data_IF_983023887343
#
_entry.id   IF_983023887343
#
_cell.length_a   1.000
_cell.length_b   1.000
_cell.length_c   1.000
_cell.angle_alpha   90.00
_cell.angle_beta   90.00
_cell.angle_gamma   90.00
#
_symmetry.space_group_name_H-M   'P 1'
#
loop_
_entity.id
_entity.type
_entity.pdbx_description
1 polymer ?
#
# COMPACT_ATOMS: atom_id res chain seq x y z
N UNK A 1 -43.52 34.67 33.82
CA UNK A 1 -41.95 34.68 34.57
C UNK A 1 -41.07 34.92 33.15
N UNK A 2 -40.74 35.80 32.85
CA UNK A 2 -40.12 36.47 31.52
C UNK A 2 -38.46 36.44 31.48
N UNK A 3 -37.78 36.25 31.18
CA UNK A 3 -36.12 36.28 31.04
C UNK A 3 -35.96 36.36 29.61
N UNK A 4 -35.80 37.22 28.62
CA UNK A 4 -35.08 38.05 28.09
C UNK A 4 -33.34 37.46 27.74
N UNK A 5 -33.42 37.75 27.06
CA UNK A 5 -32.28 37.71 25.99
C UNK A 5 -31.04 38.47 26.44
N UNK A 6 -29.71 38.13 26.68
CA UNK A 6 -28.66 39.39 26.40
C UNK A 6 -28.03 38.75 25.33
N UNK A 7 -27.65 39.41 24.73
CA UNK A 7 -26.53 39.14 23.41
C UNK A 7 -24.87 39.35 24.23
N UNK A 8 -23.78 37.95 23.05
CA UNK A 8 -22.70 37.94 23.34
C UNK A 8 -21.68 38.58 22.20
N UNK A 9 -20.92 39.66 23.06
CA UNK A 9 -19.94 40.84 22.54
C UNK A 9 -18.70 40.25 22.39
N UNK A 10 -18.37 39.95 20.95
CA UNK A 10 -16.84 39.57 20.24
C UNK A 10 -15.88 40.38 20.82
N UNK A 11 -14.98 39.97 21.00
CA UNK A 11 -14.00 41.09 21.50
C UNK A 11 -12.48 40.48 20.40
N UNK A 12 -12.11 41.73 19.72
CA UNK A 12 -10.99 41.59 18.79
C UNK A 12 -9.94 41.94 19.27
N UNK A 13 -9.02 40.85 19.23
CA UNK A 13 -7.69 41.35 19.74
C UNK A 13 -6.68 41.24 18.30
N UNK A 14 -6.54 42.87 18.15
CA UNK A 14 -5.54 43.02 16.99
C UNK A 14 -3.86 42.72 17.35
N UNK A 15 -3.06 41.97 16.30
CA UNK A 15 -2.01 41.95 16.41
C UNK A 15 -0.88 43.08 16.47
N UNK A 16 -0.09 43.69 17.61
CA UNK A 16 1.18 44.50 17.67
C UNK A 16 2.31 44.11 16.87
N UNK A 17 2.87 45.14 15.66
CA UNK A 17 4.16 45.13 15.55
C UNK A 17 4.89 45.43 16.03
N UNK A 18 5.85 44.70 16.52
CA UNK A 18 7.01 44.81 17.18
C UNK A 18 8.47 44.83 15.84
N UNK A 19 8.86 46.03 15.69
CA UNK A 19 10.60 45.78 15.20
C UNK A 19 11.42 45.63 15.91
N UNK A 20 12.63 44.94 16.14
CA UNK A 20 13.70 45.02 16.60
C UNK A 20 14.58 44.79 15.01
N UNK A 21 15.35 46.17 14.67
CA UNK A 21 16.57 45.84 13.86
C UNK A 21 18.08 45.87 14.27
N UNK A 22 18.72 44.63 13.80
CA UNK A 22 20.36 45.37 13.62
C UNK A 22 21.01 44.18 12.86
N UNK A 23 21.45 44.25 11.53
CA UNK A 23 22.58 44.36 10.77
C UNK A 23 23.77 43.04 11.08
N UNK A 24 23.58 42.39 10.10
CA UNK A 24 24.99 42.34 9.31
C UNK A 24 24.82 41.70 7.50
N UNK A 25 25.51 42.48 6.58
CA UNK A 25 26.28 41.57 5.58
C UNK A 25 25.69 40.66 3.94
N UNK A 26 24.89 41.22 3.51
CA UNK A 26 25.11 41.45 2.25
C UNK A 26 26.12 40.26 1.75
N UNK A 27 25.97 39.72 0.64
CA UNK A 27 26.67 39.46 -0.81
C UNK A 27 25.79 38.57 -1.50
N UNK A 28 25.47 40.33 -2.54
CA UNK A 28 24.49 39.42 -4.46
C UNK A 28 25.63 38.52 -4.83
N UNK A 29 24.84 37.38 -5.66
CA UNK A 29 25.56 37.06 -6.78
C UNK A 29 24.92 37.17 -7.77
N UNK A 30 24.85 36.85 -8.94
CA UNK A 30 23.78 37.47 -9.67
C UNK A 30 23.53 35.91 -11.05
N UNK A 31 22.87 36.19 -11.37
CA UNK A 31 22.17 34.44 -12.71
C UNK A 31 23.05 35.00 -13.76
N UNK A 32 23.79 34.07 -14.67
CA UNK A 32 23.89 34.10 -15.58
C UNK A 32 23.78 32.41 -16.00
N UNK A 33 22.93 32.32 -17.14
CA UNK A 33 22.32 30.82 -17.86
C UNK A 33 23.47 31.23 -18.64
N UNK A 34 24.60 29.95 -18.94
CA UNK A 34 25.20 29.45 -20.31
C UNK A 34 25.18 28.36 -20.57
N UNK A 35 24.47 27.82 -22.33
CA UNK A 35 24.59 26.84 -22.53
C UNK A 35 25.54 26.40 -23.08
N UNK A 36 26.15 24.86 -23.15
CA UNK A 36 26.65 24.10 -22.97
C UNK A 36 26.02 22.40 -24.07
N UNK A 37 26.19 22.77 -25.31
CA UNK A 37 26.15 21.44 -25.99
C UNK A 37 26.68 20.64 -25.72
N UNK A 38 26.77 18.91 -25.61
CA UNK A 38 27.36 18.12 -26.86
C UNK A 38 27.01 16.60 -26.18
N UNK A 39 27.49 15.56 -26.95
CA UNK A 39 26.01 15.13 -27.70
C UNK A 39 25.98 13.06 -27.42
N UNK A 40 24.75 12.94 -27.94
CA UNK A 40 24.38 11.70 -27.90
C UNK A 40 24.92 11.28 -28.62
N UNK A 41 25.82 9.54 -28.56
CA UNK A 41 25.97 8.85 -29.56
C UNK A 41 24.74 8.10 -29.85
N UNK A 42 25.03 7.87 -31.31
CA UNK A 42 23.67 6.89 -31.75
C UNK A 42 24.32 5.35 -32.03
N UNK A 43 23.86 4.39 -31.86
CA UNK A 43 24.55 2.84 -32.09
C UNK A 43 24.03 2.70 -33.49
N UNK A 44 24.96 2.05 -33.82
CA UNK A 44 24.68 1.51 -35.26
C UNK A 44 24.45 -0.52 -35.27
N UNK A 45 23.71 -1.14 -35.91
CA UNK A 45 23.89 -2.34 -36.36
C UNK A 45 25.20 -3.36 -36.39
N UNK A 46 25.13 -4.40 -36.28
CA UNK A 46 24.22 -5.78 -36.35
C UNK A 46 25.39 -6.64 -35.78
N UNK A 47 24.52 -7.82 -35.54
CA UNK A 47 25.50 -9.19 -35.75
C UNK A 47 24.78 -10.30 -34.94
N UNK A 48 24.23 -11.21 -35.54
CA UNK A 48 23.61 -12.69 -35.17
C UNK A 48 25.07 -13.34 -34.12
N UNK A 49 24.38 -14.31 -32.66
CA UNK A 49 24.81 -15.35 -32.08
C UNK A 49 24.26 -15.61 -31.58
N UNK A 50 23.15 -17.30 -31.71
CA UNK A 50 22.59 -17.80 -31.31
C UNK A 50 22.96 -18.39 -29.87
N UNK A 51 21.68 -18.22 -28.65
CA UNK A 51 22.43 -18.24 -27.38
C UNK A 51 22.66 -20.20 -27.18
N UNK A 52 23.65 -20.73 -26.61
CA UNK A 52 23.95 -21.72 -25.96
C UNK A 52 23.39 -22.06 -24.73
N UNK A 53 22.61 -23.10 -24.32
CA UNK A 53 21.93 -23.34 -23.16
C UNK A 53 22.99 -23.12 -21.95
N UNK A 54 22.41 -22.96 -20.77
CA UNK A 54 22.99 -22.89 -19.26
C UNK A 54 23.40 -21.15 -18.84
N UNK A 55 22.71 -20.74 -18.42
CA UNK A 55 22.78 -19.08 -17.78
C UNK A 55 21.72 -18.81 -16.86
N UNK A 56 21.08 -19.48 -16.55
CA UNK A 56 19.77 -19.03 -15.34
C UNK A 56 19.85 -19.40 -13.59
N UNK A 57 20.84 -19.87 -12.99
CA UNK A 57 21.84 -20.50 -11.83
C UNK A 57 22.04 -19.26 -11.14
N UNK A 58 22.11 -17.89 -11.59
CA UNK A 58 23.13 -17.40 -11.05
C UNK A 58 23.23 -16.07 -10.18
N UNK A 59 21.50 -15.65 -10.42
CA UNK A 59 21.27 -14.10 -9.30
C UNK A 59 20.01 -14.69 -8.68
N UNK A 60 19.84 -15.65 -7.28
CA UNK A 60 18.93 -15.20 -6.62
C UNK A 60 19.59 -15.90 -5.54
N UNK A 61 21.10 -15.24 -5.05
CA UNK A 61 21.82 -15.59 -3.77
C UNK A 61 21.77 -14.22 -2.67
N UNK A 62 20.54 -13.51 -2.93
CA UNK A 62 20.27 -12.14 -2.12
C UNK A 62 18.67 -12.71 -1.51
N UNK A 63 18.74 -13.56 -0.95
CA UNK A 63 17.17 -12.55 0.68
C UNK A 63 17.60 -13.52 1.84
N UNK A 64 18.92 -14.89 1.67
CA UNK A 64 18.79 -15.10 3.12
C UNK A 64 19.54 -14.53 3.82
N UNK A 65 19.82 -14.26 4.64
CA UNK A 65 20.57 -13.72 5.87
C UNK A 65 20.83 -14.67 6.87
N UNK A 66 21.36 -15.79 6.39
CA UNK A 66 22.06 -16.92 7.47
C UNK A 66 22.94 -16.56 8.56
N UNK A 67 22.40 -16.23 9.72
CA UNK A 67 23.53 -16.56 10.39
C UNK A 67 23.59 -17.64 11.03
N UNK A 68 24.95 -18.39 11.13
CA UNK A 68 24.76 -19.74 11.23
C UNK A 68 25.00 -19.77 12.88
N UNK A 69 23.56 -20.29 13.20
CA UNK A 69 24.21 -20.72 14.94
C UNK A 69 23.26 -21.79 15.11
N UNK A 70 24.34 -22.63 15.64
CA UNK A 70 23.58 -24.19 15.92
C UNK A 70 22.16 -23.85 16.70
N UNK A 71 21.16 -24.61 16.35
CA UNK A 71 19.67 -23.83 17.24
C UNK A 71 20.15 -25.87 17.38
N UNK A 72 19.38 -25.27 18.99
CA UNK A 72 18.94 -27.06 19.56
C UNK A 72 17.91 -27.46 19.27
N UNK A 73 17.73 -28.37 18.73
CA UNK A 73 16.36 -29.32 18.46
C UNK A 73 15.69 -29.48 19.30
N UNK A 74 14.75 -28.34 19.76
CA UNK A 74 14.45 -28.48 21.66
C UNK A 74 13.49 -27.87 21.96
N UNK A 75 12.47 -27.40 21.10
CA UNK A 75 10.72 -26.31 20.94
C UNK A 75 10.70 -26.20 19.94
N UNK A 76 9.98 -26.39 19.09
CA UNK A 76 9.07 -25.52 17.98
C UNK A 76 7.97 -24.97 18.99
N UNK A 77 8.60 -23.59 18.81
CA UNK A 77 7.39 -22.72 19.72
C UNK A 77 6.23 -22.81 19.00
N UNK A 78 5.09 -22.62 19.08
CA UNK A 78 3.50 -22.39 18.55
C UNK A 78 3.62 -21.43 17.70
N UNK A 79 3.33 -21.60 16.73
CA UNK A 79 3.75 -20.29 15.47
C UNK A 79 2.91 -19.45 15.82
N UNK A 80 2.40 -18.12 15.27
CA UNK A 80 1.77 -17.16 15.19
C UNK A 80 1.28 -16.13 14.49
N UNK A 81 -0.05 -15.67 14.22
CA UNK A 81 -0.65 -15.34 13.02
C UNK A 81 -0.77 -13.41 13.92
N UNK A 82 -0.25 -12.48 13.22
CA UNK A 82 -0.42 -11.11 13.43
C UNK A 82 -0.60 -10.12 12.44
N UNK A 83 -1.99 -9.51 12.22
CA UNK A 83 -2.89 -8.54 10.94
C UNK A 83 -2.38 -7.23 11.71
N UNK A 84 -1.66 -6.84 10.21
CA UNK A 84 -1.61 -5.03 10.35
C UNK A 84 -2.78 -4.96 9.62
N UNK A 85 -3.69 -4.21 9.56
CA UNK A 85 -4.74 -3.62 8.34
C UNK A 85 -4.96 -2.13 8.57
N UNK A 86 -5.79 -1.47 7.90
CA UNK A 86 -5.73 0.07 7.33
C UNK A 86 -6.47 0.32 6.25
N UNK A 87 -6.95 1.63 6.08
CA UNK A 87 -6.81 2.29 4.29
C UNK A 87 -5.27 2.25 4.20
N UNK A 88 -5.77 2.55 2.67
CA UNK A 88 -4.51 2.72 1.64
C UNK A 88 -3.66 4.40 2.16
N UNK A 89 -2.54 4.58 2.61
CA UNK A 89 -2.01 5.40 2.99
C UNK A 89 -1.78 5.52 4.81
N UNK A 90 -1.95 4.14 5.22
CA UNK A 90 -1.87 4.04 6.69
C UNK A 90 -0.45 3.88 6.73
N UNK A 91 0.15 3.58 6.12
CA UNK A 91 1.92 3.00 6.62
C UNK A 91 1.63 1.49 7.09
N UNK A 92 0.97 0.42 6.38
CA UNK A 92 1.00 -1.20 6.61
C UNK A 92 2.57 -1.64 6.30
N UNK A 93 2.80 -1.31 4.63
CA UNK A 93 4.08 -1.91 4.44
C UNK A 93 4.96 -1.53 5.02
N UNK A 94 5.14 -0.19 5.77
CA UNK A 94 6.46 0.26 6.07
C UNK A 94 6.29 -0.24 7.76
N UNK A 95 5.22 -0.79 8.57
CA UNK A 95 4.84 -1.05 9.57
C UNK A 95 5.62 -2.39 9.82
N UNK A 96 5.02 -3.39 8.71
CA UNK A 96 5.20 -4.97 8.45
C UNK A 96 6.95 -4.76 8.52
N UNK A 97 7.25 -3.96 7.55
CA UNK A 97 8.84 -3.60 7.35
C UNK A 97 9.87 -3.88 8.49
N UNK A 98 9.56 -2.20 9.42
CA UNK A 98 9.75 -2.28 10.52
C UNK A 98 9.85 -3.52 11.34
N UNK A 99 8.49 -4.37 11.27
CA UNK A 99 8.54 -5.47 12.39
C UNK A 99 9.47 -6.52 11.75
N UNK A 100 9.31 -6.82 10.59
CA UNK A 100 10.83 -8.13 10.01
C UNK A 100 12.14 -7.43 10.41
N UNK A 101 12.29 -6.29 10.15
CA UNK A 101 13.53 -5.29 10.22
C UNK A 101 14.50 -5.82 11.96
N UNK A 102 13.37 -5.75 12.73
CA UNK A 102 13.23 -5.92 14.14
C UNK A 102 14.00 -7.60 14.15
N UNK A 103 12.67 -8.31 13.79
CA UNK A 103 12.65 -9.85 14.27
C UNK A 103 14.15 -10.02 13.48
N UNK A 104 15.14 -9.95 12.12
CA UNK A 104 16.25 -10.26 11.77
C UNK A 104 17.46 -9.63 12.67
N UNK A 105 17.00 -8.42 13.17
CA UNK A 105 18.04 -8.08 13.86
C UNK A 105 18.12 -8.55 15.49
N UNK A 106 17.22 -9.29 15.40
CA UNK A 106 17.43 -10.68 16.73
C UNK A 106 17.74 -12.12 16.44
N UNK A 107 18.18 -12.02 15.13
CA UNK A 107 18.81 -13.51 14.41
C UNK A 107 17.76 -14.23 13.96
N UNK A 108 16.75 -13.79 13.87
CA UNK A 108 15.33 -14.63 13.43
C UNK A 108 15.77 -14.64 11.48
N UNK A 109 15.03 -16.10 11.07
CA UNK A 109 15.29 -16.08 9.58
C UNK A 109 13.81 -16.01 8.90
N UNK A 110 13.89 -14.53 8.20
CA UNK A 110 12.53 -13.91 8.09
C UNK A 110 12.32 -14.19 6.25
N UNK A 111 11.56 -14.15 5.51
CA UNK A 111 10.88 -14.07 4.26
C UNK A 111 10.14 -13.16 3.68
N UNK A 112 9.95 -12.27 2.53
CA UNK A 112 9.35 -11.17 2.80
C UNK A 112 8.27 -12.26 1.11
N UNK A 113 6.90 -11.76 1.39
CA UNK A 113 6.20 -12.28 -0.03
C UNK A 113 5.15 -11.11 -0.26
N UNK A 114 5.02 -10.78 -1.33
CA UNK A 114 3.82 -9.74 -2.13
C UNK A 114 2.99 -10.25 -3.11
N UNK A 115 1.81 -9.81 -3.23
CA UNK A 115 1.14 -10.33 -4.14
C UNK A 115 1.89 -9.87 -5.52
N UNK A 116 2.11 -10.94 -6.75
CA UNK A 116 2.43 -10.31 -8.28
C UNK A 116 1.20 -9.32 -8.94
N UNK A 117 0.03 -9.80 -8.28
CA UNK A 117 -0.86 -8.48 -9.20
C UNK A 117 -0.63 -7.33 -8.51
N UNK A 118 0.25 -6.58 -7.66
CA UNK A 118 0.32 -5.49 -7.20
C UNK A 118 1.93 -5.21 -8.05
N UNK A 119 1.25 -4.20 -8.91
CA UNK A 119 2.31 -3.84 -9.70
C UNK A 119 3.13 -2.48 -10.17
N UNK A 120 2.19 -1.93 -8.62
CA UNK A 120 2.48 -0.20 -8.31
C UNK A 120 4.15 0.22 -8.05
N UNK A 121 4.65 -0.83 -7.25
CA UNK A 121 6.07 -0.70 -7.00
C UNK A 121 6.92 -1.92 -7.77
N UNK A 122 8.11 -2.09 -7.74
CA UNK A 122 9.05 -2.77 -8.43
C UNK A 122 8.85 -4.45 -8.16
N UNK A 123 8.88 -4.96 -9.01
CA UNK A 123 8.70 -6.78 -9.23
C UNK A 123 9.14 -7.33 -8.11
N UNK A 124 10.28 -6.68 -7.67
CA UNK A 124 11.44 -7.71 -6.61
C UNK A 124 11.84 -7.31 -5.61
N UNK A 125 10.59 -6.02 -5.26
CA UNK A 125 10.78 -4.92 -3.34
C UNK A 125 9.38 -4.72 -3.13
N UNK A 126 9.26 -4.67 -1.75
CA UNK A 126 8.36 -3.95 -1.31
C UNK A 126 9.36 -2.30 -1.26
N UNK A 127 8.80 -1.49 -1.69
CA UNK A 127 8.83 -0.47 -1.88
C UNK A 127 8.17 0.58 -0.71
N UNK A 128 8.67 0.70 0.18
CA UNK A 128 7.77 1.85 1.40
C UNK A 128 7.93 3.37 0.93
N UNK A 129 7.27 4.08 1.28
CA UNK A 129 6.71 5.35 0.66
C UNK A 129 8.37 6.19 0.84
N UNK A 130 8.80 6.00 2.00
CA UNK A 130 10.26 6.56 2.29
C UNK A 130 11.23 5.69 1.64
N UNK A 131 10.76 5.66 0.56
CA UNK A 131 12.09 4.94 -0.94
C UNK A 131 13.34 4.03 -0.22
N UNK A 132 13.15 3.12 1.13
CA UNK A 132 13.61 1.81 1.20
C UNK A 132 13.28 0.59 0.89
N UNK A 133 13.64 -0.14 -0.23
CA UNK A 133 13.08 -1.39 -0.90
C UNK A 133 13.36 -2.34 0.09
N UNK A 134 12.82 -3.21 0.36
CA UNK A 134 13.16 -4.94 0.61
C UNK A 134 13.27 -5.88 -0.33
N UNK A 135 14.26 -7.40 -0.33
CA UNK A 135 13.81 -7.93 -1.19
C UNK A 135 12.59 -8.52 -0.82
N UNK A 136 11.65 -9.10 -1.92
CA UNK A 136 10.53 -10.15 -1.28
C UNK A 136 9.98 -10.82 -2.59
N UNK A 137 9.53 -11.53 -2.27
CA UNK A 137 9.14 -12.95 -3.48
C UNK A 137 7.18 -12.48 -3.95
N UNK A 138 7.64 -11.89 -5.17
CA UNK A 138 6.09 -11.84 -5.56
C UNK A 138 5.42 -13.01 -6.34
N UNK A 139 4.73 -13.01 -5.46
CA UNK A 139 3.91 -14.44 -5.90
C UNK A 139 1.91 -14.65 -6.26
N UNK A 140 1.80 -15.26 -7.45
CA UNK A 140 0.34 -15.42 -7.53
C UNK A 140 -0.69 -15.93 -6.49
N UNK A 141 0.32 -16.73 -5.39
CA UNK A 141 -0.12 -17.63 -4.62
C UNK A 141 0.54 -17.58 -3.75
N UNK A 142 0.00 -18.01 -2.43
CA UNK A 142 0.96 -18.20 -0.79
C UNK A 142 1.40 -19.68 -0.69
N UNK A 143 0.08 -20.64 -1.46
CA UNK A 143 0.32 -22.19 -1.23
C UNK A 143 2.07 -22.60 -1.86
N UNK A 144 2.22 -21.92 -3.10
CA UNK A 144 3.58 -22.33 -3.94
C UNK A 144 4.73 -21.67 -3.01
N UNK A 145 4.52 -20.94 -2.07
CA UNK A 145 5.76 -20.04 -1.79
C UNK A 145 7.07 -21.39 -0.96
N UNK A 146 6.29 -22.62 -0.60
CA UNK A 146 7.54 -23.36 0.00
C UNK A 146 8.26 -23.96 -1.29
N UNK A 147 7.90 -24.08 -2.03
CA UNK A 147 8.32 -24.96 -3.19
C UNK A 147 9.38 -23.61 -4.05
N UNK A 148 8.58 -22.62 -4.14
CA UNK A 148 9.48 -21.84 -4.90
C UNK A 148 10.44 -21.19 -4.26
N UNK A 149 10.36 -20.96 -3.15
CA UNK A 149 11.85 -20.93 -2.02
C UNK A 149 12.68 -21.77 -2.23
N UNK A 150 12.42 -22.93 -1.79
CA UNK A 150 13.42 -24.02 -1.85
C UNK A 150 12.44 -24.81 -0.29
N UNK A 151 12.54 -25.82 -0.29
CA UNK A 151 11.91 -26.60 0.94
C UNK A 151 12.79 -26.31 1.92
N UNK A 152 14.15 -26.44 1.75
CA UNK A 152 15.43 -26.78 2.68
C UNK A 152 15.37 -25.35 3.58
N UNK A 153 15.53 -24.33 2.40
CA UNK A 153 15.52 -23.12 2.83
C UNK A 153 14.26 -22.48 4.20
N UNK A 154 12.99 -23.08 3.56
CA UNK A 154 11.67 -22.36 4.10
C UNK A 154 11.66 -23.20 5.21
N UNK A 155 12.17 -24.57 5.76
CA UNK A 155 12.15 -24.96 6.29
C UNK A 155 13.10 -24.23 7.57
N UNK A 156 14.00 -23.48 7.76
CA UNK A 156 14.70 -22.66 8.47
C UNK A 156 13.79 -21.87 8.68
N UNK A 157 13.28 -20.91 7.76
CA UNK A 157 11.95 -20.26 8.14
C UNK A 157 11.64 -19.76 9.70
N UNK A 158 11.81 -19.09 10.58
CA UNK A 158 11.18 -18.88 11.58
C UNK A 158 9.97 -17.59 11.49
N UNK A 159 9.77 -17.10 10.67
CA UNK A 159 8.90 -16.14 10.25
C UNK A 159 8.58 -15.28 8.77
N UNK A 160 7.37 -15.50 8.30
CA UNK A 160 6.99 -14.97 6.93
C UNK A 160 6.15 -13.77 7.18
N UNK A 161 6.62 -12.75 6.63
CA UNK A 161 6.14 -11.66 6.13
C UNK A 161 4.94 -11.52 4.67
N UNK A 162 3.70 -10.70 5.18
CA UNK A 162 3.03 -10.98 3.64
C UNK A 162 2.72 -9.47 3.50
N UNK A 163 2.67 -9.23 2.36
CA UNK A 163 2.40 -7.31 2.14
C UNK A 163 0.88 -7.81 0.80
N UNK A 164 0.25 -6.63 1.38
CA UNK A 164 -0.76 -6.72 0.44
C UNK A 164 -1.56 -8.18 0.35
N UNK A 165 -2.28 -8.13 1.48
CA UNK A 165 -1.88 -9.89 1.89
C UNK A 165 -4.11 -9.94 0.95
N UNK A 166 -4.83 -9.08 0.60
CA UNK A 166 -5.72 -9.23 0.18
C UNK A 166 -6.42 -9.65 -1.09
N UNK A 167 -5.04 -9.63 -1.87
CA UNK A 167 -5.07 -10.27 -3.07
C UNK A 167 -4.69 -11.55 -3.15
N UNK A 168 -4.30 -12.49 -2.28
CA UNK A 168 -4.09 -13.92 -2.22
C UNK A 168 -5.37 -14.37 -1.81
N UNK A 169 -5.86 -15.92 -2.52
CA UNK A 169 -7.38 -16.61 -2.35
C UNK A 169 -6.93 -17.60 -1.05
N UNK A 170 -5.66 -17.76 -0.79
CA UNK A 170 -5.44 -18.97 -0.09
C UNK A 170 -4.65 -18.42 1.24
N UNK A 171 -4.81 -17.14 1.10
CA UNK A 171 -4.37 -16.40 2.44
C UNK A 171 -4.92 -17.09 3.91
N UNK A 172 -6.18 -17.71 4.19
CA UNK A 172 -6.65 -18.45 5.54
C UNK A 172 -5.87 -20.02 5.49
N UNK A 173 -5.88 -20.70 4.80
CA UNK A 173 -4.94 -22.02 4.27
C UNK A 173 -3.64 -21.98 4.63
N UNK A 174 -3.42 -21.20 3.77
CA UNK A 174 -1.97 -20.93 3.99
C UNK A 174 -1.37 -20.28 5.74
N UNK A 175 -2.35 -19.00 6.28
CA UNK A 175 -1.94 -19.27 7.68
C UNK A 175 -2.38 -20.11 8.85
N UNK A 176 -3.05 -21.26 8.57
CA UNK A 176 -3.30 -22.22 9.56
C UNK A 176 -2.28 -23.22 9.35
N UNK A 177 -1.72 -23.09 7.76
CA UNK A 177 -0.54 -24.66 7.90
C UNK A 177 0.76 -23.82 8.53
N UNK A 178 0.91 -22.59 8.16
CA UNK A 178 2.45 -22.35 8.41
C UNK A 178 2.12 -22.20 9.51
N UNK A 179 1.07 -21.58 11.11
CA UNK A 179 1.30 -21.24 12.02
C UNK A 179 1.00 -22.55 13.27
N UNK A 180 0.10 -23.21 12.49
CA UNK A 180 -0.78 -24.11 13.37
C UNK A 180 0.35 -25.91 13.23
N UNK A 181 0.81 -25.51 11.79
CA UNK A 181 1.32 -26.90 11.34
C UNK A 181 3.28 -26.96 11.54
N UNK A 182 3.48 -25.67 10.81
CA UNK A 182 4.91 -25.68 10.35
C UNK A 182 6.02 -24.69 11.60
N UNK A 183 4.58 -23.97 12.63
CA UNK A 183 5.29 -23.63 14.12
C UNK A 183 5.67 -22.13 13.31
N UNK A 184 6.01 -21.79 12.55
CA UNK A 184 5.97 -20.78 12.29
C UNK A 184 5.12 -18.80 12.46
N UNK A 185 5.93 -17.93 12.52
CA UNK A 185 4.93 -16.71 12.56
C UNK A 185 4.86 -16.38 11.11
N UNK A 186 3.81 -15.77 11.27
CA UNK A 186 2.97 -14.96 9.64
C UNK A 186 2.80 -13.74 10.67
N UNK A 187 3.36 -12.69 9.58
CA UNK A 187 2.88 -10.80 10.22
C UNK A 187 2.36 -11.06 8.53
N UNK A 188 1.04 -10.38 8.75
CA UNK A 188 0.13 -10.31 7.43
C UNK A 188 0.10 -8.90 7.31
N UNK A 189 -0.27 -7.95 6.23
CA UNK A 189 -0.43 -6.64 6.09
C UNK A 189 -1.41 -6.37 4.65
N UNK A 190 -2.69 -5.95 4.89
CA UNK A 190 -3.31 -5.66 3.94
C UNK A 190 -4.57 -4.78 4.13
N UNK A 191 -5.36 -4.64 3.26
CA UNK A 191 -6.75 -3.99 3.02
C UNK A 191 -7.58 -4.35 4.12
N UNK A 192 -8.54 -3.98 5.24
CA UNK A 192 -9.27 -4.90 5.29
C UNK A 192 -10.82 -4.40 4.64
N UNK A 193 -10.79 -3.66 4.05
CA UNK A 193 -11.86 -3.08 3.15
C UNK A 193 -11.59 -2.61 1.66
N UNK A 194 -12.28 -2.82 0.63
CA UNK A 194 -12.55 -2.39 -0.81
C UNK A 194 -12.85 -0.76 -0.63
N UNK A 195 -12.64 0.04 -1.97
CA UNK A 195 -13.66 1.43 -1.82
C UNK A 195 -14.90 1.77 -1.62
N UNK A 196 -15.26 0.56 -1.36
CA UNK A 196 -17.10 0.43 -1.38
C UNK A 196 -16.88 0.03 0.73
N UNK A 197 -16.18 0.05 0.87
CA UNK A 197 -16.06 -0.80 2.32
C UNK A 197 -16.78 -2.07 2.67
N UNK A 198 -16.41 -2.63 1.62
CA UNK A 198 -16.34 -4.46 1.76
C UNK A 198 -15.39 -4.93 2.05
N UNK A 199 -15.36 -6.04 2.31
CA UNK A 199 -14.81 -7.17 2.76
C UNK A 199 -13.66 -7.08 1.37
N UNK A 200 -12.25 -7.11 1.80
CA UNK A 200 -11.26 -7.44 0.83
C UNK A 200 -10.47 -8.17 0.65
N UNK A 201 -10.38 -9.47 -0.16
CA UNK A 201 -9.89 -10.69 -0.16
C UNK A 201 -10.41 -11.52 1.50
N UNK A 202 -9.82 -12.56 1.40
CA UNK A 202 -9.52 -13.37 2.45
C UNK A 202 -8.82 -12.56 3.84
N UNK A 203 -8.67 -11.05 4.28
CA UNK A 203 -7.72 -10.46 5.44
C UNK A 203 -8.96 -10.84 6.60
N UNK A 204 -10.42 -10.46 6.26
CA UNK A 204 -10.77 -10.33 7.52
C UNK A 204 -11.12 -12.07 7.68
N UNK A 205 -11.15 -13.12 7.10
CA UNK A 205 -11.16 -14.64 7.33
C UNK A 205 -9.91 -15.25 8.39
N UNK A 206 -9.07 -14.52 8.60
CA UNK A 206 -7.78 -14.93 9.15
C UNK A 206 -7.91 -13.69 10.33
N UNK A 207 -8.89 -13.41 10.48
CA UNK A 207 -8.72 -12.47 12.59
C UNK A 207 -9.22 -13.39 13.51
N UNK A 208 -10.12 -14.20 13.21
CA UNK A 208 -10.58 -15.27 14.31
C UNK A 208 -9.66 -16.30 14.77
N UNK A 209 -8.46 -16.49 13.66
CA UNK A 209 -7.05 -17.02 14.39
C UNK A 209 -5.97 -16.36 14.36
N UNK A 210 -5.86 -15.13 14.40
CA UNK A 210 -4.62 -14.46 15.00
C UNK A 210 -5.04 -13.97 16.65
N UNK A 211 -3.89 -13.72 17.24
CA UNK A 211 -2.81 -13.88 18.12
C UNK A 211 -2.76 -12.15 18.31
N UNK A 212 -2.98 -11.54 16.85
CA UNK A 212 -2.58 -10.03 16.94
C UNK A 212 -3.24 -9.55 15.86
N UNK A 213 -4.56 -8.22 16.12
CA UNK A 213 -4.73 -7.49 15.09
C UNK A 213 -4.72 -6.03 15.07
N UNK A 214 -3.91 -5.37 14.69
CA UNK A 214 -3.77 -3.99 14.65
C UNK A 214 -4.39 -3.37 13.24
N UNK A 215 -5.28 -2.50 13.68
CA UNK A 215 -5.97 -1.40 12.36
C UNK A 215 -5.18 0.13 12.54
N UNK A 216 -4.42 0.48 11.46
CA UNK A 216 -3.67 1.70 11.46
C UNK A 216 -4.62 2.32 10.83
N UNK A 217 -4.79 3.79 10.60
CA UNK A 217 -5.35 4.93 10.54
C UNK A 217 -4.14 5.64 9.78
N UNK A 218 -5.09 6.22 8.47
CA UNK A 218 -4.15 7.37 7.42
C UNK A 218 -4.43 8.92 8.29
N UNK A 219 -4.40 9.91 7.38
CA UNK A 219 -4.53 11.00 7.94
C UNK A 219 -5.65 11.73 6.50
N UNK A 220 -6.98 11.91 6.73
CA UNK A 220 -8.16 11.72 5.85
C UNK A 220 -7.12 13.42 5.25
N UNK A 221 -7.20 13.21 4.16
CA UNK A 221 -6.76 14.14 2.94
C UNK A 221 -7.76 15.76 2.98
N UNK A 222 -8.74 15.27 2.90
CA UNK A 222 -10.09 16.60 2.97
C UNK A 222 -9.91 17.31 4.60
N UNK A 223 -9.90 16.86 5.83
CA UNK A 223 -9.79 17.26 6.73
C UNK A 223 -8.34 17.30 7.81
N UNK A 224 -7.24 16.16 7.68
CA UNK A 224 -6.47 16.20 8.11
C UNK A 224 -6.24 15.28 9.48
N UNK A 225 -7.88 15.02 9.84
CA UNK A 225 -8.11 14.30 10.96
C UNK A 225 -7.78 12.57 10.74
N UNK A 226 -7.97 11.71 11.46
CA UNK A 226 -7.75 10.33 11.59
C UNK A 226 -8.63 10.13 10.25
N UNK A 227 -8.22 9.21 9.24
CA UNK A 227 -8.69 8.52 8.26
C UNK A 227 -8.94 6.86 8.23
N UNK A 228 -10.12 6.80 8.22
CA UNK A 228 -10.33 4.89 8.42
C UNK A 228 -10.63 4.18 7.03
N UNK A 229 -10.72 4.87 6.28
CA UNK A 229 -11.35 4.35 4.93
C UNK A 229 -10.89 4.68 3.27
N UNK A 230 -10.46 3.85 2.37
CA UNK A 230 -9.98 4.32 1.47
C UNK A 230 -11.08 4.97 0.44
N UNK A 231 -10.94 5.55 -0.24
CA UNK A 231 -11.88 6.03 -1.16
C UNK A 231 -11.34 6.36 -2.67
N UNK A 232 -12.20 5.73 -3.86
CA UNK A 232 -11.96 6.07 -4.51
C UNK A 232 -12.02 7.29 -5.57
N UNK A 233 -11.11 7.96 -6.40
CA UNK A 233 -11.29 9.26 -6.84
C UNK A 233 -11.72 9.48 -8.24
N UNK A 234 -11.93 8.40 -8.77
CA UNK A 234 -12.04 8.15 -9.92
C UNK A 234 -13.27 7.26 -10.50
N UNK A 235 -14.39 7.51 -11.91
CA UNK A 235 -16.15 6.75 -11.85
C UNK A 235 -15.33 5.66 -12.00
N UNK A 236 -14.60 4.85 -11.87
CA UNK A 236 -14.18 3.29 -11.99
C UNK A 236 -14.75 2.37 -10.87
N UNK A 237 -15.83 1.28 -12.12
CA UNK A 237 -16.70 0.78 -10.77
C UNK A 237 -15.97 -0.72 -10.54
N UNK A 238 -14.37 -1.07 -11.43
CA UNK A 238 -13.94 -2.19 -11.00
C UNK A 238 -13.59 -2.48 -9.70
N UNK A 239 -13.34 -3.86 -8.80
CA UNK A 239 -13.49 -3.47 -7.56
C UNK A 239 -11.80 -3.41 -7.32
N UNK A 240 -10.90 -4.45 -8.11
CA UNK A 240 -9.56 -4.59 -8.29
C UNK A 240 -9.38 -3.29 -9.34
N UNK A 241 -8.84 -2.52 -8.91
CA UNK A 241 -8.35 -1.08 -10.10
C UNK A 241 -6.35 -1.08 -9.24
N UNK A 242 -5.94 -1.22 -9.52
CA UNK A 242 -4.33 -1.17 -9.70
C UNK A 242 -4.28 0.31 -9.56
N UNK A 243 -4.12 0.61 -8.94
CA UNK A 243 -3.47 2.69 -8.71
C UNK A 243 -2.86 3.27 -7.45
N UNK A 244 -2.54 4.10 -7.26
CA UNK A 244 -1.83 4.94 -6.34
C UNK A 244 -2.25 6.34 -5.85
N UNK A 245 -2.01 7.68 -4.88
CA UNK A 245 -3.10 8.51 -4.54
C UNK A 245 -3.40 9.39 -6.03
N UNK A 246 -3.09 9.32 -7.03
CA UNK A 246 -3.74 9.68 -8.34
C UNK A 246 -5.23 8.91 -8.56
N UNK A 247 -5.52 7.89 -7.87
CA UNK A 247 -6.44 6.46 -8.12
C UNK A 247 -7.57 7.09 -6.50
N UNK A 248 -6.87 6.83 -5.64
CA UNK A 248 -7.25 7.05 -4.22
C UNK A 248 -6.88 7.50 -3.32
N UNK A 249 -7.42 7.89 -2.37
CA UNK A 249 -7.46 9.14 -1.31
C UNK A 249 -8.10 8.41 0.14
N UNK A 250 -7.20 8.39 1.58
CA UNK A 250 -7.99 8.01 2.23
C UNK A 250 -8.59 8.81 3.03
N UNK A 251 -9.50 8.70 3.67
CA UNK A 251 -10.63 9.30 4.53
C UNK A 251 -11.45 8.90 5.93
N UNK A 252 -11.47 10.68 6.23
CA UNK A 252 -12.93 10.10 7.69
C UNK A 252 -14.04 9.41 7.24
N UNK A 253 -14.61 9.10 8.27
CA UNK A 253 -16.11 8.88 7.70
C UNK A 253 -16.92 9.65 7.05
N UNK A 254 -17.05 10.90 7.82
CA UNK A 254 -17.60 12.14 7.27
C UNK A 254 -17.57 12.31 5.89
N UNK A 255 -16.40 12.23 5.90
CA UNK A 255 -16.24 12.72 4.12
C UNK A 255 -16.23 11.48 3.21
N UNK A 256 -16.12 10.74 4.00
CA UNK A 256 -16.46 9.46 2.43
C UNK A 256 -18.01 9.38 2.45
N UNK A 257 -18.88 9.68 3.69
CA UNK A 257 -20.21 9.42 3.22
C UNK A 257 -20.82 10.12 2.75
N UNK A 258 -19.90 11.44 2.77
CA UNK A 258 -20.67 13.36 2.17
C UNK A 258 -20.11 13.16 1.02
N UNK A 259 -19.15 12.63 -0.08
CA UNK A 259 -18.68 12.31 -1.21
C UNK A 259 -19.32 11.28 -1.81
N UNK A 260 -19.39 9.65 -1.08
CA UNK A 260 -20.57 9.12 -2.39
C UNK A 260 -22.10 9.54 -2.39
N UNK A 261 -22.45 10.35 -1.33
CA UNK A 261 -23.75 11.19 -2.12
C UNK A 261 -23.30 11.71 -3.28
N UNK A 262 -22.54 12.67 -3.40
CA UNK A 262 -22.09 13.58 -4.17
C UNK A 262 -21.91 12.35 -5.37
N UNK A 263 -20.71 11.38 -5.58
CA UNK A 263 -20.93 10.52 -6.04
C UNK A 263 -22.22 9.96 -6.92
N UNK A 264 -23.33 9.55 -5.89
CA UNK A 264 -23.97 9.12 -6.59
C UNK A 264 -25.23 10.21 -6.95
N UNK A 265 -25.56 11.09 -6.83
CA UNK A 265 -25.77 12.16 -7.43
C UNK A 265 -25.95 12.76 -8.70
N UNK A 266 -23.81 12.87 -8.93
CA UNK A 266 -23.59 12.94 -9.99
C UNK A 266 -23.91 11.91 -11.05
N UNK A 267 -23.85 10.88 -10.72
CA UNK A 267 -24.01 9.21 -11.36
C UNK A 267 -25.64 9.18 -12.08
N UNK A 268 -26.46 10.04 -11.27
CA UNK A 268 -27.73 9.39 -11.10
C UNK A 268 -27.94 11.02 -12.53
N UNK A 269 -27.20 12.31 -12.11
CA UNK A 269 -27.58 13.03 -13.08
C UNK A 269 -27.08 12.82 -15.02
N UNK A 270 -25.93 12.65 -14.77
CA UNK A 270 -24.85 11.75 -15.73
C UNK A 270 -26.14 10.65 -16.19
N UNK A 271 -26.00 9.84 -15.61
CA UNK A 271 -27.25 8.58 -16.22
C UNK A 271 -28.26 9.13 -16.98
N UNK A 272 -28.86 10.69 -16.23
CA UNK A 272 -30.70 10.55 -16.94
C UNK A 272 -30.27 11.26 -17.99
N UNK A 273 -29.54 12.42 -18.34
CA UNK A 273 -28.97 13.04 -19.52
C UNK A 273 -28.25 11.95 -20.47
N UNK A 274 -27.24 10.76 -20.41
CA UNK A 274 -27.27 9.75 -21.29
C UNK A 274 -28.51 8.91 -21.78
N UNK A 275 -29.45 8.73 -20.92
CA UNK A 275 -30.35 8.50 -21.10
C UNK A 275 -31.97 9.04 -22.25
N UNK A 276 -31.41 10.53 -22.03
CA UNK A 276 -32.55 11.94 -22.55
C UNK A 276 -31.37 11.42 -23.94
N UNK A 277 -30.37 11.73 -23.89
CA UNK A 277 -29.57 11.90 -25.18
C UNK A 277 -30.14 10.17 -26.06
N UNK A 278 -29.87 9.29 -25.80
CA UNK A 278 -30.52 7.78 -26.28
C UNK A 278 -31.86 8.09 -26.35
N UNK A 279 -33.09 8.60 -25.88
CA UNK A 279 -34.22 9.02 -26.23
C UNK A 279 -34.44 9.56 -27.09
N UNK A 280 -33.19 10.74 -27.29
CA UNK A 280 -33.75 11.65 -28.09
C UNK A 280 -33.16 11.38 -30.05
N UNK A 281 -31.94 10.54 -29.85
CA UNK A 281 -31.19 10.02 -31.08
C UNK A 281 -32.64 8.90 -31.54
N UNK A 282 -33.33 7.81 -30.60
CA UNK A 282 -34.45 7.26 -31.27
C UNK A 282 -35.37 7.96 -31.50
N UNK A 283 -36.12 9.22 -30.86
CA UNK A 283 -36.84 9.87 -31.79
C UNK A 283 -36.62 10.38 -32.61
N UNK A 284 -35.14 10.67 -33.30
CA UNK A 284 -35.14 11.38 -34.36
C UNK A 284 -35.16 10.53 -35.40
N UNK A 285 -34.34 8.87 -35.10
CA UNK A 285 -34.24 7.90 -36.13
C UNK A 285 -35.91 7.11 -36.64
N UNK A 286 -36.70 7.37 -35.45
CA UNK A 286 -38.25 7.13 -35.57
C UNK A 286 -39.06 8.42 -36.55
N UNK A 287 -38.78 9.07 -37.19
CA UNK A 287 -38.86 10.29 -37.43
C UNK A 287 -38.38 10.62 -39.43
N UNK A 288 -37.01 9.71 -39.72
CA UNK A 288 -36.90 9.33 -40.84
C UNK A 288 -37.69 8.27 -41.75
#
# INVERSE_FOLDING_TARGET
MSNISKPFTLHKSSPTILFHSSTSASLLYIHHRQTIHHPYPKPQASLSLSPPHSLAMATLKASVLLSDISRDEGHLGSGAIHVITGPMFSGKSTSLLRRIKTEISVGRSVAMVKSSKDTRYAKDSVVTHDGIGFPCWALPDLMSFPERFGQDAYDKLDEIGIDEAQFFGDLYEFCCKVADVDGKTVIVAGLDGDYLRRRFGAILDIIPIADSVTKLTARCEVCGQKGFFTLRKTCDTRTELIGGADVYMPVCRKHYVNNQIVINASKKVLGSEKARAETCVKTIADMI
#
